data_IF_551003815631
#
_entry.id   IF_551003815631
#
_cell.length_a   1.000
_cell.length_b   1.000
_cell.length_c   1.000
_cell.angle_alpha   90.00
_cell.angle_beta   90.00
_cell.angle_gamma   90.00
#
_symmetry.space_group_name_H-M   'P 1'
#
loop_
_entity.id
_entity.type
_entity.pdbx_description
1 polymer ?
#
# COMPACT_ATOMS: atom_id res chain seq x y z
N UNK A 1 -17.75 -0.27 -9.65
CA UNK A 1 -16.10 -0.76 -10.14
C UNK A 1 -15.75 -1.91 -8.90
N UNK A 2 -15.22 -2.89 -9.46
CA UNK A 2 -14.76 -4.11 -8.66
C UNK A 2 -13.22 -3.17 -8.35
N UNK A 3 -13.03 -4.00 -7.08
CA UNK A 3 -11.19 -3.77 -6.00
C UNK A 3 -11.04 -4.70 -6.72
N UNK A 4 -10.14 -4.83 -7.63
CA UNK A 4 -9.51 -6.52 -8.42
C UNK A 4 -8.53 -5.69 -9.15
N UNK A 5 -6.96 -6.04 -8.55
CA UNK A 5 -5.98 -5.67 -9.36
C UNK A 5 -4.95 -7.46 -10.09
N UNK A 6 -4.79 -6.63 -10.85
CA UNK A 6 -3.84 -8.11 -11.56
C UNK A 6 -2.37 -8.11 -11.38
N UNK A 7 -2.17 -9.40 -10.88
CA UNK A 7 -0.76 -9.59 -10.84
C UNK A 7 0.02 -10.77 -11.52
N UNK A 8 1.07 -10.85 -12.46
CA UNK A 8 1.32 -11.92 -13.28
C UNK A 8 0.49 -12.75 -13.52
N UNK A 9 -0.82 -12.03 -14.42
CA UNK A 9 -1.54 -12.86 -14.53
C UNK A 9 -2.95 -13.06 -14.21
N UNK A 10 -2.91 -13.05 -13.36
CA UNK A 10 -3.82 -13.13 -11.88
C UNK A 10 -4.44 -12.13 -11.55
N UNK A 11 -6.31 -12.51 -11.22
CA UNK A 11 -6.99 -11.19 -10.64
C UNK A 11 -6.57 -11.23 -9.30
N UNK A 12 -6.74 -10.12 -8.55
CA UNK A 12 -6.50 -10.37 -7.17
C UNK A 12 -7.60 -9.33 -6.41
N UNK A 13 -8.59 -10.20 -5.29
CA UNK A 13 -8.93 -9.08 -4.83
C UNK A 13 -8.84 -8.30 -3.99
N UNK A 14 -8.64 -6.84 -3.61
CA UNK A 14 -8.68 -6.03 -2.91
C UNK A 14 -9.99 -5.33 -2.31
N UNK A 15 -9.67 -5.54 -1.03
CA UNK A 15 -10.45 -4.41 -0.14
C UNK A 15 -10.46 -2.95 -0.30
N UNK A 16 -11.17 -1.98 -0.60
CA UNK A 16 -11.13 -0.64 -0.89
C UNK A 16 -10.14 0.01 -0.44
N UNK A 17 -9.86 0.03 0.72
CA UNK A 17 -8.91 0.37 1.24
C UNK A 17 -7.47 -0.35 0.92
N UNK A 18 -7.33 -1.26 0.73
CA UNK A 18 -5.78 -1.99 0.15
C UNK A 18 -6.03 -1.47 -1.33
N UNK A 19 -6.98 -1.68 -2.16
CA UNK A 19 -7.04 -1.19 -3.46
C UNK A 19 -6.15 0.91 -3.37
N UNK A 20 -6.57 1.34 -2.33
CA UNK A 20 -6.42 2.86 -2.30
C UNK A 20 -5.29 2.89 -2.28
N UNK A 21 -4.67 2.21 -1.30
CA UNK A 21 -3.17 1.65 -0.89
C UNK A 21 -2.34 1.67 -1.73
N UNK A 22 -2.72 0.38 -2.62
CA UNK A 22 -1.91 -0.03 -4.08
C UNK A 22 -1.78 1.19 -4.93
N UNK A 23 -2.96 1.83 -5.46
CA UNK A 23 -2.96 2.99 -6.33
C UNK A 23 -2.07 3.99 -5.23
N UNK A 24 -1.77 4.51 -4.29
CA UNK A 24 -0.93 5.20 -3.70
C UNK A 24 0.45 4.94 -4.44
N UNK A 25 0.66 3.78 -4.20
CA UNK A 25 2.18 3.07 -4.58
C UNK A 25 2.42 3.13 -6.47
N UNK A 26 1.43 2.76 -6.78
CA UNK A 26 1.80 2.70 -8.07
C UNK A 26 1.68 4.18 -8.40
N UNK A 27 1.41 4.70 -7.98
CA UNK A 27 0.98 6.38 -8.93
C UNK A 27 2.71 6.97 -8.69
N UNK A 28 3.49 6.54 -7.74
CA UNK A 28 4.64 6.56 -7.03
C UNK A 28 5.77 5.41 -6.96
N UNK A 29 5.78 4.48 -8.55
CA UNK A 29 6.60 4.09 -8.77
C UNK A 29 8.32 4.04 -7.94
N UNK A 30 8.92 3.00 -7.40
CA UNK A 30 10.34 3.45 -7.16
C UNK A 30 11.03 4.43 -6.05
N UNK A 31 9.73 5.31 -5.79
CA UNK A 31 9.99 6.19 -4.56
C UNK A 31 9.71 5.64 -3.30
N UNK A 32 10.14 6.10 -2.22
CA UNK A 32 9.74 5.64 -0.89
C UNK A 32 8.80 6.55 0.06
N UNK A 33 7.97 5.82 0.44
CA UNK A 33 6.72 7.00 0.36
C UNK A 33 6.64 6.70 2.24
N UNK A 34 6.84 7.72 2.89
CA UNK A 34 6.21 7.46 4.41
C UNK A 34 5.49 6.72 4.69
N UNK A 35 5.61 6.81 6.40
CA UNK A 35 3.97 5.99 6.36
C UNK A 35 2.52 7.00 6.75
N UNK A 36 3.14 8.52 6.89
CA UNK A 36 2.50 9.90 6.86
C UNK A 36 1.98 10.04 5.38
N UNK A 37 2.62 10.13 4.34
CA UNK A 37 2.56 10.76 3.08
C UNK A 37 1.07 8.70 2.73
N UNK A 38 1.37 7.45 3.09
CA UNK A 38 0.85 6.43 2.54
C UNK A 38 -0.78 6.64 3.58
N UNK A 39 -0.70 7.08 5.15
CA UNK A 39 -1.85 7.33 5.43
C UNK A 39 -2.87 8.78 5.17
N UNK A 40 -2.29 9.68 4.75
CA UNK A 40 -2.75 10.63 4.30
C UNK A 40 -3.21 10.23 2.83
N UNK A 41 -2.63 9.60 2.04
CA UNK A 41 -3.29 9.29 0.45
C UNK A 41 -3.81 8.54 0.73
N UNK A 42 -4.07 7.51 1.36
CA UNK A 42 -5.59 6.34 2.07
C UNK A 42 -6.26 5.88 2.32
N UNK A 43 -5.73 7.11 3.65
CA UNK A 43 -6.85 7.39 4.74
C UNK A 43 -7.68 8.89 4.87
N UNK A 44 -6.73 9.62 4.82
CA UNK A 44 -6.78 11.02 4.94
C UNK A 44 -6.10 11.66 6.33
N UNK A 45 -6.05 12.68 6.52
CA UNK A 45 -5.81 14.02 7.40
C UNK A 45 -6.27 13.42 9.00
N UNK A 46 -7.39 12.79 9.04
CA UNK A 46 -8.58 12.74 10.30
C UNK A 46 -7.90 11.19 10.46
N UNK A 47 -7.32 10.47 10.22
CA UNK A 47 -6.64 9.60 10.70
C UNK A 47 -5.70 9.56 11.50
N UNK A 48 -5.49 8.87 12.72
CA UNK A 48 -4.79 9.06 13.87
C UNK A 48 -3.00 9.10 12.90
N UNK A 49 -1.91 9.61 13.26
CA UNK A 49 -0.48 9.26 12.41
C UNK A 49 0.16 8.31 13.35
N UNK A 50 -0.10 8.22 14.57
CA UNK A 50 0.30 7.06 15.63
C UNK A 50 -0.24 5.41 15.19
N UNK A 51 -1.06 5.65 14.67
CA UNK A 51 -1.56 3.87 14.05
C UNK A 51 -0.66 3.59 13.55
N UNK A 52 -0.68 1.99 13.69
CA UNK A 52 0.00 1.16 12.71
C UNK A 52 -0.72 0.58 11.35
N UNK A 53 -2.21 1.52 11.24
CA UNK A 53 -2.98 0.49 10.03
C UNK A 53 -2.28 0.48 9.46
N UNK A 54 -1.03 1.13 8.52
CA UNK A 54 -0.50 1.56 7.37
C UNK A 54 0.08 0.39 7.18
N UNK A 55 0.98 0.08 8.11
CA UNK A 55 2.18 -1.60 8.44
C UNK A 55 1.12 -2.81 8.07
N UNK A 56 -0.59 -2.73 8.65
CA UNK A 56 -0.85 -3.69 8.43
C UNK A 56 -1.70 -4.25 7.13
N UNK A 57 -1.97 -2.64 6.47
CA UNK A 57 -2.44 -3.54 5.46
C UNK A 57 -1.09 -2.99 4.24
N UNK A 58 -0.22 -3.22 4.93
CA UNK A 58 1.09 -2.98 3.56
C UNK A 58 1.67 -4.82 3.53
N UNK A 59 0.95 -5.33 5.21
CA UNK A 59 1.56 -6.82 5.21
C UNK A 59 0.42 -7.59 4.61
N UNK A 60 -0.90 -6.84 4.30
CA UNK A 60 -1.77 -7.61 3.81
C UNK A 60 -1.71 -7.49 2.52
N UNK A 61 -1.25 -6.13 1.54
CA UNK A 61 -1.15 -6.22 0.35
C UNK A 61 0.44 -7.11 0.00
N UNK A 62 1.14 -7.44 0.47
CA UNK A 62 2.44 -8.09 0.81
C UNK A 62 1.78 -9.54 0.36
N UNK A 63 0.71 -9.98 1.16
CA UNK A 63 0.42 -11.40 0.55
C UNK A 63 -0.55 -11.62 -0.34
N UNK A 64 -1.10 -10.43 -0.56
CA UNK A 64 -2.20 -10.90 -1.42
C UNK A 64 -1.43 -10.76 -2.74
N UNK A 65 -0.77 -9.45 -3.39
CA UNK A 65 0.41 -9.56 -4.29
C UNK A 65 1.17 -10.04 -4.67
N UNK A 66 2.24 -10.02 -3.55
CA UNK A 66 3.61 -10.45 -3.56
C UNK A 66 4.31 -9.56 -3.07
N UNK A 67 5.04 -10.55 -1.86
CA UNK A 67 5.95 -9.39 -0.69
C UNK A 67 7.08 -9.02 -1.76
N UNK A 68 7.58 -9.53 -2.49
CA UNK A 68 8.73 -8.70 -3.27
C UNK A 68 8.48 -7.32 -3.97
N UNK A 69 7.05 -6.97 -4.47
CA UNK A 69 6.72 -5.83 -4.53
C UNK A 69 6.75 -4.60 -3.49
N UNK A 70 7.14 -4.98 -2.64
CA UNK A 70 6.69 -3.58 -1.59
C UNK A 70 7.39 -3.71 -0.61
N UNK A 71 9.00 -2.94 -0.97
CA UNK A 71 10.06 -3.04 0.12
C UNK A 71 9.92 -2.00 1.49
N UNK A 72 10.40 -2.10 2.29
CA UNK A 72 10.11 -1.86 3.93
C UNK A 72 11.78 -1.71 3.56
N UNK A 73 11.76 0.10 3.65
CA UNK A 73 12.93 1.53 3.56
C UNK A 73 13.07 1.53 5.35
N UNK A 74 13.89 1.08 5.64
CA UNK A 74 14.06 1.41 7.29
C UNK A 74 14.14 2.92 7.67
N UNK A 75 13.01 2.81 8.81
CA UNK A 75 13.18 4.50 9.28
C UNK A 75 12.89 5.53 8.12
N UNK A 76 12.32 4.92 7.13
CA UNK A 76 11.64 6.01 5.98
C UNK A 76 10.71 5.98 5.41
N UNK A 77 10.22 4.33 5.66
CA UNK A 77 8.77 4.17 5.13
C UNK A 77 8.82 2.55 4.15
N UNK A 78 8.12 3.25 2.80
CA UNK A 78 7.87 1.83 2.00
C UNK A 78 7.76 2.24 0.55
N UNK A 79 8.31 1.34 -0.34
CA UNK A 79 8.50 1.72 -1.98
C UNK A 79 8.44 0.38 -2.56
N UNK A 80 7.59 0.76 -3.55
CA UNK A 80 7.11 0.01 -4.68
C UNK A 80 8.21 -0.60 -5.64
N UNK A 81 8.93 -1.78 -5.53
CA UNK A 81 9.61 -2.11 -6.38
C UNK A 81 9.36 -2.47 -8.16
#
# INVERSE_FOLDING_TARGET
>A
MPDAASVAGRSVDLTGREFTLAEVFLRNPGQVLSREQLLSGAWGYDFDPGSNVVDVYVRYLRRKLGADYFETVRGMGYRLT
#
